data_IF_907755214445
#
_entry.id   IF_907755214445
#
_cell.length_a   1.000
_cell.length_b   1.000
_cell.length_c   1.000
_cell.angle_alpha   90.00
_cell.angle_beta   90.00
_cell.angle_gamma   90.00
#
_symmetry.space_group_name_H-M   'P 1'
#
loop_
_entity.id
_entity.type
_entity.pdbx_description
1 polymer ?
2 non-polymer ?
3 water ?
#
# COMPACT_ATOMS: atom_id res chain seq x y z
N UNK A 1 8.02 3.65 25.81
CA UNK A 1 7.47 4.89 26.39
C UNK A 1 6.77 5.58 25.23
N UNK A 2 7.56 5.84 24.19
CA UNK A 2 7.13 6.26 22.85
C UNK A 2 6.45 5.12 22.04
N UNK A 3 5.52 5.47 21.14
CA UNK A 3 4.92 4.50 20.26
C UNK A 3 5.85 4.12 19.03
N UNK A 4 6.27 2.85 18.99
CA UNK A 4 7.17 2.27 17.95
C UNK A 4 6.43 1.79 16.66
N UNK A 5 6.75 2.46 15.56
CA UNK A 5 6.10 2.21 14.32
C UNK A 5 7.15 1.73 13.37
N UNK A 6 6.89 0.58 12.72
CA UNK A 6 7.77 0.10 11.64
C UNK A 6 7.03 0.13 10.30
N UNK A 7 7.67 0.67 9.25
CA UNK A 7 7.01 0.91 7.98
C UNK A 7 7.85 0.50 6.85
N UNK A 8 7.28 -0.26 5.91
CA UNK A 8 7.98 -0.68 4.72
C UNK A 8 7.67 0.24 3.52
N UNK A 9 8.59 0.24 2.50
CA UNK A 9 8.54 1.00 1.26
C UNK A 9 8.70 2.47 1.51
N UNK A 10 9.80 2.89 2.15
CA UNK A 10 9.91 4.32 2.58
C UNK A 10 10.72 5.22 1.63
N UNK A 11 11.24 4.72 0.51
CA UNK A 11 12.09 5.56 -0.37
C UNK A 11 11.39 6.74 -0.92
N UNK A 12 10.05 6.65 -1.01
CA UNK A 12 9.22 7.61 -1.78
C UNK A 12 7.79 7.44 -1.42
N UNK A 13 6.97 8.45 -1.64
CA UNK A 13 5.56 8.23 -1.80
C UNK A 13 4.88 8.17 -0.46
N UNK A 14 3.89 7.29 -0.35
CA UNK A 14 3.15 7.15 0.88
C UNK A 14 4.04 6.89 2.04
N UNK A 15 4.79 5.78 2.02
CA UNK A 15 5.74 5.41 3.11
C UNK A 15 6.70 6.55 3.52
N UNK A 16 7.35 7.21 2.56
CA UNK A 16 8.17 8.35 2.89
C UNK A 16 7.40 9.37 3.74
N UNK A 17 6.26 9.84 3.17
CA UNK A 17 5.55 11.02 3.64
C UNK A 17 5.00 10.70 4.98
N UNK A 18 4.51 9.48 5.12
CA UNK A 18 4.10 9.00 6.36
C UNK A 18 5.28 8.89 7.37
N UNK A 19 6.44 8.39 6.95
CA UNK A 19 7.47 8.16 7.95
C UNK A 19 7.88 9.50 8.60
N UNK A 20 8.05 10.53 7.78
CA UNK A 20 8.44 11.81 8.30
C UNK A 20 7.26 12.51 8.86
N UNK A 21 6.03 12.14 8.45
CA UNK A 21 4.93 12.72 9.23
C UNK A 21 4.97 12.19 10.69
N UNK A 22 5.29 10.91 10.88
CA UNK A 22 5.15 10.39 12.23
C UNK A 22 6.30 10.96 13.10
N UNK A 23 7.50 10.95 12.53
CA UNK A 23 8.76 11.31 13.18
C UNK A 23 8.73 12.75 13.66
N UNK A 24 8.23 13.66 12.82
CA UNK A 24 8.09 15.04 13.23
C UNK A 24 6.84 15.31 13.98
N UNK A 25 6.05 14.30 14.28
CA UNK A 25 4.89 14.64 15.10
C UNK A 25 5.15 15.55 16.33
N UNK A 26 4.55 16.76 16.37
CA UNK A 26 4.89 17.73 17.52
C UNK A 26 4.87 17.14 18.96
N UNK A 27 3.88 16.34 19.27
CA UNK A 27 3.90 15.69 20.59
C UNK A 27 5.16 14.83 20.84
N UNK A 28 5.92 14.53 19.79
CA UNK A 28 7.09 13.59 19.81
C UNK A 28 6.72 12.20 20.36
N UNK A 29 5.53 11.73 19.99
CA UNK A 29 5.09 10.44 20.51
C UNK A 29 5.42 9.16 19.72
N UNK A 30 6.25 9.20 18.65
CA UNK A 30 6.47 8.03 17.73
C UNK A 30 7.92 7.70 17.41
N UNK A 31 8.28 6.44 17.41
CA UNK A 31 9.62 6.12 17.02
C UNK A 31 9.52 5.38 15.72
N UNK A 32 10.20 5.84 14.70
CA UNK A 32 9.90 5.37 13.33
C UNK A 32 11.10 4.61 12.72
N UNK A 33 10.90 3.32 12.48
CA UNK A 33 11.80 2.57 11.64
C UNK A 33 11.28 2.66 10.20
N UNK A 34 11.90 3.51 9.43
CA UNK A 34 11.56 3.55 8.04
C UNK A 34 12.33 2.49 7.32
N UNK A 35 11.69 1.45 6.77
CA UNK A 35 12.43 0.52 5.87
C UNK A 35 12.36 0.78 4.34
N UNK A 36 13.43 0.40 3.63
CA UNK A 36 13.51 0.60 2.15
C UNK A 36 14.12 -0.67 1.55
N UNK A 37 13.82 -1.04 0.31
CA UNK A 37 14.47 -2.28 -0.33
C UNK A 37 16.03 -2.18 -0.36
N UNK A 38 16.53 -1.00 -0.86
CA UNK A 38 17.97 -0.57 -0.73
C UNK A 38 18.24 0.78 -0.10
N UNK A 39 19.12 0.76 0.89
CA UNK A 39 19.55 1.94 1.65
C UNK A 39 19.99 3.08 0.73
N UNK A 40 20.54 2.78 -0.45
CA UNK A 40 20.97 3.84 -1.40
C UNK A 40 19.88 4.76 -1.87
N UNK A 41 18.64 4.36 -1.76
CA UNK A 41 17.57 5.25 -2.24
C UNK A 41 17.02 6.13 -1.07
N UNK A 42 17.68 6.12 0.10
CA UNK A 42 17.24 6.84 1.32
C UNK A 42 17.44 8.40 1.29
N UNK A 43 18.02 8.91 0.20
CA UNK A 43 18.17 10.33 -0.02
C UNK A 43 16.98 11.22 0.26
N UNK A 44 15.85 10.91 -0.38
CA UNK A 44 14.59 11.67 -0.20
C UNK A 44 13.97 11.48 1.16
N UNK A 45 14.05 10.32 1.76
CA UNK A 45 13.56 10.23 3.13
C UNK A 45 14.28 11.29 4.01
N UNK A 46 15.63 11.33 3.97
CA UNK A 46 16.40 12.24 4.87
C UNK A 46 16.28 13.73 4.56
N UNK A 47 16.30 14.04 3.29
CA UNK A 47 16.15 15.39 2.89
C UNK A 47 14.87 15.84 3.59
N UNK A 48 13.82 15.02 3.46
CA UNK A 48 12.46 15.41 3.88
C UNK A 48 12.34 15.32 5.41
N UNK A 49 13.12 14.42 6.04
CA UNK A 49 13.28 14.47 7.50
C UNK A 49 13.79 15.84 8.01
N UNK A 50 14.89 16.32 7.40
CA UNK A 50 15.50 17.59 7.73
C UNK A 50 14.45 18.70 7.65
N UNK A 51 13.66 18.65 6.56
CA UNK A 51 12.77 19.78 6.22
C UNK A 51 11.59 19.90 7.22
N UNK A 52 11.22 18.79 7.81
CA UNK A 52 10.18 18.82 8.79
C UNK A 52 10.83 18.68 10.14
N UNK A 53 12.07 19.15 10.29
CA UNK A 53 12.86 18.96 11.52
C UNK A 53 12.55 17.74 12.38
N UNK A 54 12.66 16.51 11.90
CA UNK A 54 12.41 15.42 12.87
C UNK A 54 13.51 15.49 13.92
N UNK A 55 13.18 15.45 15.23
CA UNK A 55 14.31 15.44 16.24
C UNK A 55 15.24 14.27 15.91
N UNK A 56 16.53 14.30 16.32
CA UNK A 56 17.42 13.12 16.36
C UNK A 56 16.82 11.94 17.03
N UNK A 57 16.83 10.80 16.36
CA UNK A 57 16.39 9.56 16.97
C UNK A 57 14.89 9.29 16.89
N UNK A 58 14.12 10.21 16.32
CA UNK A 58 12.73 9.91 16.01
C UNK A 58 12.65 9.13 14.67
N UNK A 59 13.77 8.81 14.06
CA UNK A 59 13.78 8.32 12.73
C UNK A 59 15.03 7.52 12.48
N UNK A 60 14.82 6.24 12.13
CA UNK A 60 15.89 5.31 11.77
C UNK A 60 15.60 4.51 10.47
N UNK A 61 16.59 4.29 9.62
CA UNK A 61 16.36 3.56 8.41
C UNK A 61 16.94 2.20 8.55
N UNK A 62 16.20 1.19 8.12
CA UNK A 62 16.76 -0.13 7.98
C UNK A 62 16.58 -0.59 6.53
N UNK A 63 17.47 -1.45 6.05
CA UNK A 63 17.24 -2.27 4.84
C UNK A 63 16.25 -3.31 5.19
N UNK A 64 15.22 -3.43 4.37
CA UNK A 64 14.19 -4.48 4.48
C UNK A 64 13.66 -4.87 3.06
N UNK A 65 14.14 -5.99 2.56
CA UNK A 65 13.63 -6.46 1.30
C UNK A 65 12.57 -7.46 1.74
N UNK A 66 11.30 -7.17 1.39
CA UNK A 66 10.23 -8.09 1.73
C UNK A 66 10.19 -9.36 0.82
N UNK A 67 10.96 -9.40 -0.25
CA UNK A 67 11.03 -10.63 -1.02
C UNK A 67 11.75 -11.70 -0.26
N UNK A 68 12.28 -11.38 0.94
CA UNK A 68 13.30 -12.23 1.58
C UNK A 68 13.21 -12.21 3.06
N UNK A 69 12.79 -13.30 3.63
CA UNK A 69 12.39 -13.23 5.02
C UNK A 69 13.54 -13.23 6.07
N UNK A 70 14.79 -13.38 5.59
CA UNK A 70 16.04 -13.22 6.32
C UNK A 70 16.36 -11.73 6.51
N UNK A 71 16.13 -10.89 5.48
CA UNK A 71 15.97 -9.42 5.64
C UNK A 71 14.83 -9.08 6.67
N UNK A 72 13.70 -9.82 6.64
CA UNK A 72 12.62 -9.44 7.50
C UNK A 72 13.03 -9.64 8.99
N UNK A 73 13.35 -10.88 9.38
CA UNK A 73 14.08 -11.23 10.63
C UNK A 73 15.23 -10.20 11.01
N UNK A 74 16.20 -9.94 10.14
CA UNK A 74 17.27 -8.97 10.45
C UNK A 74 16.75 -7.53 10.66
N UNK A 75 15.47 -7.32 10.65
CA UNK A 75 15.11 -5.95 10.78
C UNK A 75 14.13 -5.88 11.97
N UNK A 76 13.30 -6.91 12.10
CA UNK A 76 12.65 -7.14 13.40
C UNK A 76 13.81 -7.01 14.38
N UNK A 77 14.89 -7.76 14.11
CA UNK A 77 15.98 -7.88 15.06
C UNK A 77 16.53 -6.46 15.41
N UNK A 78 16.73 -5.53 14.45
CA UNK A 78 17.28 -4.17 14.75
C UNK A 78 16.35 -3.25 15.59
N UNK A 79 15.18 -3.79 15.92
CA UNK A 79 14.19 -3.05 16.74
C UNK A 79 14.67 -3.09 18.21
N UNK A 80 15.54 -2.09 18.50
CA UNK A 80 16.11 -1.75 19.83
C UNK A 80 15.03 -1.96 20.93
N UNK A 81 13.84 -1.37 20.73
CA UNK A 81 12.80 -1.35 21.78
C UNK A 81 12.24 -2.72 21.99
N UNK A 82 12.65 -3.69 21.19
CA UNK A 82 12.14 -5.06 21.30
C UNK A 82 10.64 -5.23 21.12
N UNK A 83 9.96 -4.23 20.58
CA UNK A 83 8.54 -4.37 20.19
C UNK A 83 8.23 -3.39 19.09
N UNK A 84 7.13 -3.70 18.39
CA UNK A 84 6.51 -2.85 17.40
C UNK A 84 5.05 -2.69 17.72
N UNK A 85 4.70 -1.43 18.03
CA UNK A 85 3.34 -1.06 18.32
C UNK A 85 2.47 -0.92 17.11
N UNK A 86 3.07 -0.42 16.04
CA UNK A 86 2.39 -0.10 14.82
C UNK A 86 3.20 -0.54 13.62
N UNK A 87 2.61 -1.44 12.83
CA UNK A 87 3.31 -2.00 11.69
C UNK A 87 2.52 -1.58 10.50
N UNK A 88 3.22 -1.00 9.55
CA UNK A 88 2.56 -0.45 8.35
C UNK A 88 3.20 -1.15 7.15
N UNK A 89 2.43 -2.04 6.55
CA UNK A 89 2.82 -2.74 5.35
C UNK A 89 2.44 -1.87 4.20
N UNK A 90 3.41 -1.13 3.73
CA UNK A 90 3.25 -0.23 2.66
C UNK A 90 3.91 -0.69 1.31
N UNK A 91 5.00 -1.47 1.37
CA UNK A 91 5.71 -1.89 0.14
C UNK A 91 4.71 -2.41 -0.93
N UNK A 92 4.98 -2.08 -2.21
CA UNK A 92 4.01 -2.22 -3.32
C UNK A 92 4.76 -1.99 -4.63
N UNK A 93 4.50 -2.81 -5.67
CA UNK A 93 4.94 -2.62 -7.02
C UNK A 93 3.67 -2.49 -7.79
N UNK A 94 3.69 -1.73 -8.85
CA UNK A 94 2.55 -1.67 -9.73
C UNK A 94 3.08 -2.40 -10.95
N UNK A 95 2.26 -2.50 -11.96
CA UNK A 95 2.53 -3.17 -13.23
C UNK A 95 1.38 -2.75 -14.14
N UNK A 96 1.73 -2.15 -15.28
CA UNK A 96 0.70 -1.61 -16.14
C UNK A 96 0.89 -2.19 -17.51
N UNK A 97 -0.16 -2.76 -18.09
CA UNK A 97 0.07 -3.36 -19.40
C UNK A 97 -0.85 -4.40 -20.00
N UNK A 98 -0.75 -4.62 -21.31
CA UNK A 98 -1.57 -5.70 -21.79
C UNK A 98 -1.01 -6.95 -21.12
N UNK A 99 -1.89 -7.86 -20.73
CA UNK A 99 -1.42 -9.04 -19.95
C UNK A 99 -0.44 -9.90 -20.68
N UNK A 100 -0.65 -10.12 -21.98
CA UNK A 100 0.31 -10.85 -22.85
C UNK A 100 1.65 -10.14 -22.87
N UNK A 101 1.67 -8.83 -22.71
CA UNK A 101 2.95 -8.12 -22.80
C UNK A 101 3.80 -8.14 -21.50
N UNK A 102 3.26 -8.72 -20.41
CA UNK A 102 4.03 -8.73 -19.17
C UNK A 102 4.94 -9.93 -19.11
N UNK A 103 6.15 -9.74 -18.66
CA UNK A 103 7.00 -10.88 -18.40
C UNK A 103 6.59 -11.66 -17.16
N UNK A 104 6.74 -12.97 -17.28
CA UNK A 104 6.30 -13.94 -16.33
C UNK A 104 6.97 -13.61 -15.03
N UNK A 105 8.13 -13.00 -15.11
CA UNK A 105 9.01 -12.60 -14.02
C UNK A 105 8.42 -11.42 -13.24
N UNK A 106 8.08 -10.41 -13.98
CA UNK A 106 7.50 -9.24 -13.41
C UNK A 106 6.19 -9.61 -12.69
N UNK A 107 5.41 -10.48 -13.30
CA UNK A 107 4.11 -10.87 -12.78
C UNK A 107 4.39 -11.52 -11.40
N UNK A 108 5.39 -12.40 -11.38
CA UNK A 108 5.79 -13.17 -10.20
C UNK A 108 6.27 -12.23 -9.10
N UNK A 109 6.98 -11.19 -9.47
CA UNK A 109 7.58 -10.25 -8.54
C UNK A 109 6.57 -9.35 -7.80
N UNK A 110 5.55 -8.99 -8.54
CA UNK A 110 4.56 -8.08 -8.07
C UNK A 110 3.79 -8.83 -6.97
N UNK A 111 3.47 -10.09 -7.23
CA UNK A 111 2.75 -10.91 -6.27
C UNK A 111 3.71 -11.25 -5.09
N UNK A 112 4.96 -11.50 -5.38
CA UNK A 112 5.92 -11.82 -4.32
C UNK A 112 6.07 -10.60 -3.36
N UNK A 113 6.12 -9.41 -3.89
CA UNK A 113 6.45 -8.33 -3.07
C UNK A 113 5.18 -7.90 -2.37
N UNK A 114 4.10 -7.75 -3.14
CA UNK A 114 2.86 -7.15 -2.63
C UNK A 114 2.13 -8.09 -1.67
N UNK A 115 1.96 -9.35 -2.12
CA UNK A 115 1.12 -10.29 -1.38
C UNK A 115 2.03 -11.11 -0.41
N UNK A 116 3.01 -11.85 -0.99
CA UNK A 116 3.85 -12.67 -0.19
C UNK A 116 4.72 -11.77 0.75
N UNK A 117 5.20 -10.64 0.27
CA UNK A 117 5.91 -9.72 1.15
C UNK A 117 5.08 -9.48 2.40
N UNK A 118 3.86 -9.02 2.20
CA UNK A 118 3.05 -8.77 3.31
C UNK A 118 2.79 -9.96 4.15
N UNK A 119 2.67 -11.15 3.54
CA UNK A 119 2.53 -12.36 4.37
C UNK A 119 3.73 -12.54 5.29
N UNK A 120 4.94 -12.34 4.75
CA UNK A 120 6.22 -12.52 5.55
C UNK A 120 6.27 -11.60 6.80
N UNK A 121 5.98 -10.32 6.58
CA UNK A 121 5.89 -9.28 7.56
C UNK A 121 5.06 -9.68 8.81
N UNK A 122 3.81 -10.09 8.54
CA UNK A 122 2.83 -10.48 9.49
C UNK A 122 3.28 -11.67 10.27
N UNK A 123 3.74 -12.70 9.54
CA UNK A 123 4.28 -13.91 10.18
C UNK A 123 5.38 -13.49 11.12
N UNK A 124 6.30 -12.64 10.67
CA UNK A 124 7.34 -12.14 11.58
C UNK A 124 6.79 -11.32 12.74
N UNK A 125 5.79 -10.48 12.54
CA UNK A 125 5.41 -9.47 13.54
C UNK A 125 4.13 -9.77 14.25
N UNK A 126 3.33 -10.65 13.69
CA UNK A 126 2.04 -10.89 14.30
C UNK A 126 2.26 -11.55 15.63
N UNK A 127 2.89 -12.74 15.63
CA UNK A 127 2.90 -13.52 16.84
C UNK A 127 3.25 -12.67 18.10
N UNK A 128 4.29 -11.87 18.01
CA UNK A 128 4.55 -11.00 19.14
C UNK A 128 3.39 -10.06 19.66
N UNK A 129 2.69 -9.39 18.75
CA UNK A 129 1.54 -8.58 19.12
C UNK A 129 0.40 -9.41 19.67
N UNK A 130 0.32 -10.68 19.27
CA UNK A 130 -0.82 -11.54 19.61
C UNK A 130 -0.72 -11.93 21.08
N UNK A 131 0.46 -12.39 21.49
CA UNK A 131 0.77 -12.68 22.88
C UNK A 131 0.38 -11.48 23.70
N UNK A 132 1.07 -10.38 23.42
CA UNK A 132 0.91 -9.11 24.14
C UNK A 132 -0.50 -8.54 24.18
N UNK A 133 -1.39 -9.05 23.33
CA UNK A 133 -2.74 -8.53 23.12
C UNK A 133 -2.86 -7.03 22.77
N UNK A 134 -1.81 -6.45 22.18
CA UNK A 134 -1.92 -5.12 21.62
C UNK A 134 -1.03 -5.02 20.39
N UNK A 135 -1.46 -4.19 19.45
CA UNK A 135 -0.72 -4.06 18.21
C UNK A 135 -1.60 -3.42 17.18
N UNK A 136 -1.08 -2.52 16.37
CA UNK A 136 -1.81 -1.93 15.26
C UNK A 136 -1.08 -2.34 13.97
N UNK A 137 -1.76 -3.08 13.06
CA UNK A 137 -1.25 -3.34 11.67
C UNK A 137 -2.00 -2.56 10.58
N UNK A 138 -1.31 -1.74 9.77
CA UNK A 138 -2.02 -0.91 8.72
C UNK A 138 -1.46 -1.23 7.34
N UNK A 139 -2.32 -1.38 6.36
CA UNK A 139 -1.87 -2.00 5.11
C UNK A 139 -2.30 -1.02 4.03
N UNK A 140 -1.37 -0.51 3.23
CA UNK A 140 -1.81 0.38 2.22
C UNK A 140 -2.64 -0.40 1.18
N UNK A 141 -3.92 -0.03 1.01
CA UNK A 141 -4.78 -0.80 0.05
C UNK A 141 -4.92 0.03 -1.22
N UNK A 142 -5.87 -0.24 -2.07
CA UNK A 142 -6.07 0.60 -3.24
C UNK A 142 -7.42 0.32 -3.72
N UNK A 143 -7.85 1.20 -4.59
CA UNK A 143 -9.12 1.15 -5.25
C UNK A 143 -9.07 0.00 -6.25
N UNK A 144 -7.91 -0.19 -6.89
CA UNK A 144 -7.54 -1.44 -7.64
C UNK A 144 -7.67 -2.74 -6.87
N UNK A 145 -7.80 -2.63 -5.55
CA UNK A 145 -7.99 -3.85 -4.78
C UNK A 145 -9.45 -4.04 -4.47
N UNK A 146 -10.26 -3.07 -4.91
CA UNK A 146 -11.70 -3.02 -4.63
C UNK A 146 -12.54 -3.24 -5.88
N UNK A 147 -11.93 -2.99 -7.05
CA UNK A 147 -12.57 -3.14 -8.36
C UNK A 147 -11.49 -3.26 -9.41
N UNK A 148 -11.77 -4.11 -10.41
CA UNK A 148 -10.84 -4.42 -11.48
C UNK A 148 -10.64 -3.24 -12.46
N UNK A 149 -9.38 -2.95 -12.80
CA UNK A 149 -8.98 -1.78 -13.62
C UNK A 149 -8.27 -2.34 -14.88
N UNK A 150 -8.72 -1.97 -16.07
CA UNK A 150 -8.21 -2.64 -17.27
C UNK A 150 -6.79 -2.32 -17.31
N UNK A 151 -6.03 -3.23 -17.86
CA UNK A 151 -4.59 -3.08 -17.96
C UNK A 151 -3.80 -3.08 -16.68
N UNK A 152 -4.47 -3.22 -15.54
CA UNK A 152 -3.82 -3.39 -14.23
C UNK A 152 -4.16 -4.72 -13.58
N UNK A 153 -4.48 -5.70 -14.43
CA UNK A 153 -4.77 -7.09 -14.04
C UNK A 153 -4.03 -7.65 -12.84
N UNK A 154 -2.72 -7.61 -12.89
CA UNK A 154 -1.87 -8.28 -11.92
C UNK A 154 -1.80 -7.34 -10.70
N UNK A 155 -1.59 -6.06 -10.98
CA UNK A 155 -1.72 -5.07 -9.90
C UNK A 155 -2.99 -5.39 -9.10
N UNK A 156 -4.11 -5.53 -9.82
CA UNK A 156 -5.43 -5.67 -9.12
C UNK A 156 -5.41 -7.03 -8.45
N UNK A 157 -4.74 -7.97 -9.11
CA UNK A 157 -4.86 -9.32 -8.64
C UNK A 157 -4.25 -9.31 -7.22
N UNK A 158 -3.07 -8.67 -7.14
CA UNK A 158 -2.29 -8.45 -5.87
C UNK A 158 -2.99 -7.55 -4.87
N UNK A 159 -3.65 -6.46 -5.31
CA UNK A 159 -4.49 -5.64 -4.36
C UNK A 159 -5.71 -6.34 -3.77
N UNK A 160 -6.48 -7.12 -4.58
CA UNK A 160 -7.59 -7.98 -4.11
C UNK A 160 -7.00 -9.02 -3.08
N UNK A 161 -5.83 -9.58 -3.42
CA UNK A 161 -5.15 -10.51 -2.57
C UNK A 161 -5.17 -10.03 -1.14
N UNK A 162 -4.76 -8.76 -1.00
CA UNK A 162 -4.63 -8.08 0.26
C UNK A 162 -5.94 -7.80 0.91
N UNK A 163 -6.99 -7.49 0.16
CA UNK A 163 -8.30 -7.43 0.80
C UNK A 163 -8.61 -8.75 1.54
N UNK A 164 -8.43 -9.90 0.83
CA UNK A 164 -8.86 -11.20 1.26
C UNK A 164 -7.96 -11.61 2.39
N UNK A 165 -6.68 -11.43 2.18
CA UNK A 165 -5.77 -11.74 3.19
C UNK A 165 -6.06 -10.99 4.53
N UNK A 166 -6.45 -9.71 4.44
CA UNK A 166 -6.59 -8.91 5.62
C UNK A 166 -7.95 -9.19 6.23
N UNK A 167 -8.93 -9.43 5.35
CA UNK A 167 -10.28 -9.72 5.78
C UNK A 167 -10.21 -10.98 6.62
N UNK A 168 -9.49 -12.00 6.16
CA UNK A 168 -9.52 -13.34 6.74
C UNK A 168 -8.96 -13.13 8.10
N UNK A 169 -7.73 -12.62 8.14
CA UNK A 169 -7.03 -12.30 9.39
C UNK A 169 -7.88 -11.53 10.37
N UNK A 170 -8.42 -10.38 9.99
CA UNK A 170 -9.24 -9.61 10.91
C UNK A 170 -10.39 -10.38 11.62
N UNK A 171 -11.03 -11.34 10.96
CA UNK A 171 -12.10 -12.13 11.55
C UNK A 171 -11.45 -12.99 12.70
N UNK A 172 -10.20 -13.39 12.49
CA UNK A 172 -9.54 -14.13 13.53
C UNK A 172 -9.03 -13.21 14.65
N UNK A 173 -8.55 -12.02 14.31
CA UNK A 173 -7.93 -11.11 15.27
C UNK A 173 -8.91 -10.30 16.17
N UNK A 174 -10.21 -10.35 15.86
CA UNK A 174 -11.19 -9.54 16.54
C UNK A 174 -10.87 -9.45 18.02
N UNK A 175 -11.10 -10.56 18.79
CA UNK A 175 -10.93 -10.45 20.25
C UNK A 175 -9.47 -10.72 20.76
N UNK A 176 -8.47 -10.58 19.90
CA UNK A 176 -7.08 -10.65 20.35
C UNK A 176 -6.60 -9.30 20.87
N UNK A 177 -7.42 -8.26 20.72
CA UNK A 177 -6.90 -6.89 20.82
C UNK A 177 -5.90 -6.42 19.72
N UNK A 178 -5.60 -7.23 18.70
CA UNK A 178 -4.71 -6.83 17.63
C UNK A 178 -5.56 -6.34 16.46
N UNK A 179 -5.29 -5.08 16.07
CA UNK A 179 -6.10 -4.30 15.07
C UNK A 179 -5.47 -4.20 13.69
N UNK A 180 -6.22 -4.64 12.68
CA UNK A 180 -5.77 -4.57 11.28
C UNK A 180 -6.65 -3.69 10.47
N UNK A 181 -6.04 -2.79 9.70
CA UNK A 181 -6.80 -1.97 8.80
C UNK A 181 -6.19 -1.81 7.42
N UNK A 182 -7.04 -1.83 6.39
CA UNK A 182 -6.58 -1.48 5.10
C UNK A 182 -6.83 0.01 4.96
N UNK A 183 -5.98 0.75 4.25
CA UNK A 183 -6.14 2.20 4.00
C UNK A 183 -6.23 2.29 2.45
N UNK A 184 -7.43 2.66 1.97
CA UNK A 184 -7.69 2.48 0.58
C UNK A 184 -7.44 3.79 -0.07
N UNK A 185 -6.39 3.89 -0.88
CA UNK A 185 -6.24 5.10 -1.65
C UNK A 185 -6.74 4.97 -3.11
N UNK A 186 -7.16 6.09 -3.70
CA UNK A 186 -7.35 6.23 -5.15
C UNK A 186 -6.02 6.77 -5.64
N UNK A 187 -5.99 7.52 -6.74
CA UNK A 187 -4.65 8.05 -7.12
C UNK A 187 -4.07 9.13 -6.12
N UNK A 188 -2.75 9.36 -6.23
CA UNK A 188 -1.92 10.04 -5.22
C UNK A 188 -0.71 10.73 -5.92
N UNK A 189 -0.55 12.09 -5.82
CA UNK A 189 0.67 12.73 -6.45
C UNK A 189 2.00 12.11 -5.94
N UNK A 199 8.37 1.81 -22.98
CA UNK A 199 8.53 2.16 -24.39
C UNK A 199 7.50 1.41 -25.20
N UNK A 200 6.58 2.17 -25.80
CA UNK A 200 5.54 1.84 -26.80
C UNK A 200 5.89 0.72 -27.81
N UNK A 201 7.07 0.80 -28.42
CA UNK A 201 7.49 -0.13 -29.50
C UNK A 201 7.38 -1.56 -29.01
N UNK A 202 7.95 -1.75 -27.83
CA UNK A 202 8.05 -3.06 -27.22
C UNK A 202 6.72 -3.59 -26.75
N UNK A 203 5.88 -2.76 -26.13
CA UNK A 203 4.52 -3.18 -25.86
C UNK A 203 3.84 -3.61 -27.17
N UNK A 204 4.02 -2.82 -28.24
CA UNK A 204 3.59 -3.19 -29.61
C UNK A 204 4.09 -4.54 -30.13
N UNK A 205 5.38 -4.84 -29.93
CA UNK A 205 5.94 -6.22 -30.07
C UNK A 205 5.11 -7.30 -29.38
N UNK A 206 4.85 -7.09 -28.10
CA UNK A 206 4.26 -8.14 -27.27
C UNK A 206 2.70 -8.26 -27.40
N UNK A 207 2.06 -7.59 -28.37
CA UNK A 207 0.57 -7.64 -28.54
C UNK A 207 -0.02 -7.15 -29.89
N UNK A 208 -1.31 -7.36 -30.12
CA UNK A 208 -2.04 -6.81 -31.30
C UNK A 208 -2.20 -5.30 -31.37
N UNK A 209 -2.76 -4.81 -32.47
CA UNK A 209 -2.87 -3.39 -32.68
C UNK A 209 -4.12 -2.78 -31.97
N UNK A 210 -5.19 -3.55 -31.80
CA UNK A 210 -6.44 -3.09 -31.19
C UNK A 210 -6.35 -2.87 -29.68
N UNK A 211 -5.63 -3.80 -29.03
CA UNK A 211 -5.22 -3.73 -27.62
C UNK A 211 -4.37 -2.49 -27.33
N UNK A 212 -3.19 -2.50 -27.92
CA UNK A 212 -2.37 -1.29 -27.97
C UNK A 212 -3.17 0.01 -28.19
N UNK A 213 -4.16 0.03 -29.10
CA UNK A 213 -4.81 1.29 -29.31
C UNK A 213 -5.59 1.55 -28.05
N UNK A 214 -6.05 0.45 -27.43
CA UNK A 214 -6.90 0.54 -26.19
C UNK A 214 -6.09 0.98 -24.97
N UNK A 215 -4.82 0.56 -25.00
CA UNK A 215 -3.90 0.87 -23.96
C UNK A 215 -3.68 2.38 -23.99
N UNK A 216 -3.46 2.89 -25.23
CA UNK A 216 -3.31 4.33 -25.46
C UNK A 216 -4.53 5.02 -24.98
N UNK A 217 -5.72 4.59 -25.43
CA UNK A 217 -6.97 5.22 -24.93
C UNK A 217 -6.95 5.22 -23.40
N UNK A 218 -6.52 4.09 -22.80
CA UNK A 218 -6.61 3.90 -21.32
C UNK A 218 -5.76 4.91 -20.58
N UNK A 219 -4.55 5.17 -21.12
CA UNK A 219 -3.54 6.02 -20.50
C UNK A 219 -3.90 7.46 -20.65
N UNK A 220 -4.45 7.80 -21.80
CA UNK A 220 -4.92 9.15 -21.95
C UNK A 220 -6.04 9.35 -20.92
N UNK A 221 -6.95 8.39 -20.76
CA UNK A 221 -8.03 8.58 -19.74
C UNK A 221 -7.43 8.73 -18.36
N UNK A 222 -6.50 7.89 -17.99
CA UNK A 222 -6.18 7.89 -16.62
C UNK A 222 -5.23 9.04 -16.31
N UNK A 223 -4.50 9.56 -17.31
CA UNK A 223 -3.82 10.92 -17.23
C UNK A 223 -4.78 11.91 -16.64
N UNK A 224 -6.01 11.93 -17.16
CA UNK A 224 -6.99 12.92 -16.80
C UNK A 224 -7.46 12.83 -15.38
N UNK A 225 -7.68 11.60 -14.96
CA UNK A 225 -8.23 11.35 -13.66
C UNK A 225 -7.08 11.70 -12.69
N UNK A 226 -5.84 11.36 -13.06
CA UNK A 226 -4.74 11.63 -12.18
C UNK A 226 -4.56 13.13 -11.85
N UNK A 227 -4.30 13.97 -12.87
CA UNK A 227 -4.53 15.45 -12.86
C UNK A 227 -5.80 15.99 -12.12
N UNK A 228 -6.93 15.32 -12.24
CA UNK A 228 -8.10 15.91 -11.67
C UNK A 228 -8.44 15.30 -10.36
N UNK A 229 -7.75 14.22 -9.98
CA UNK A 229 -8.21 13.51 -8.78
C UNK A 229 -7.05 13.05 -7.86
N UNK A 230 -5.81 13.03 -8.34
CA UNK A 230 -4.69 12.70 -7.44
C UNK A 230 -4.74 13.48 -6.11
N UNK A 231 -4.55 12.78 -4.98
CA UNK A 231 -4.44 13.48 -3.68
C UNK A 231 -3.01 13.79 -3.25
N UNK A 232 -2.83 14.76 -2.32
CA UNK A 232 -1.49 14.95 -1.65
C UNK A 232 -1.26 13.73 -0.82
N UNK A 233 -0.02 13.24 -0.80
CA UNK A 233 0.25 12.05 0.14
C UNK A 233 0.19 12.50 1.61
N UNK A 234 0.21 13.80 1.83
CA UNK A 234 0.01 14.42 3.13
C UNK A 234 -1.43 14.23 3.50
N UNK A 235 -2.38 14.54 2.62
CA UNK A 235 -3.77 14.10 2.83
C UNK A 235 -3.94 12.57 3.04
N UNK A 236 -3.29 11.74 2.19
CA UNK A 236 -3.30 10.28 2.39
C UNK A 236 -2.73 9.83 3.73
N UNK A 237 -1.44 10.13 3.95
CA UNK A 237 -0.68 9.96 5.20
C UNK A 237 -1.46 10.24 6.45
N UNK A 238 -2.23 11.31 6.47
CA UNK A 238 -2.99 11.66 7.65
C UNK A 238 -4.14 10.66 7.90
N UNK A 239 -4.60 9.99 6.86
CA UNK A 239 -5.61 8.95 7.08
C UNK A 239 -5.05 7.72 7.84
N UNK A 240 -3.75 7.45 7.73
CA UNK A 240 -3.23 6.37 8.56
C UNK A 240 -3.27 6.76 10.06
N UNK A 241 -3.04 8.03 10.43
CA UNK A 241 -3.07 8.41 11.88
C UNK A 241 -4.45 8.58 12.39
N UNK A 242 -5.39 8.91 11.52
CA UNK A 242 -6.77 8.72 11.93
C UNK A 242 -7.01 7.28 12.38
N UNK A 243 -6.56 6.31 11.57
CA UNK A 243 -6.70 4.86 11.91
C UNK A 243 -5.88 4.48 13.12
N UNK A 244 -4.62 4.90 13.19
CA UNK A 244 -3.77 4.40 14.29
C UNK A 244 -4.11 4.98 15.70
N UNK A 245 -4.87 6.06 15.74
CA UNK A 245 -5.38 6.71 16.96
C UNK A 245 -6.87 6.34 17.25
N UNK A 246 -7.62 5.76 16.30
CA UNK A 246 -9.01 5.39 16.59
C UNK A 246 -9.09 4.38 17.78
N UNK A 247 -9.90 4.71 18.83
CA UNK A 247 -10.04 3.72 19.95
C UNK A 247 -10.58 2.37 19.47
N UNK A 248 -11.43 2.34 18.43
CA UNK A 248 -11.98 1.07 17.88
C UNK A 248 -11.95 1.10 16.34
N UNK A 249 -10.82 0.70 15.71
CA UNK A 249 -10.66 0.92 14.25
C UNK A 249 -11.45 -0.02 13.36
N UNK A 250 -11.97 0.47 12.25
CA UNK A 250 -12.62 -0.43 11.32
C UNK A 250 -11.55 -1.13 10.47
N UNK A 251 -11.98 -2.07 9.68
CA UNK A 251 -11.10 -2.87 8.91
C UNK A 251 -10.74 -1.99 7.75
N UNK A 252 -11.57 -1.03 7.44
CA UNK A 252 -11.25 -0.29 6.24
C UNK A 252 -11.43 1.24 6.32
N UNK A 253 -10.43 1.96 5.79
CA UNK A 253 -10.47 3.43 5.66
C UNK A 253 -10.33 3.85 4.15
N UNK A 254 -11.14 4.83 3.73
CA UNK A 254 -11.03 5.32 2.37
C UNK A 254 -10.42 6.66 2.40
N UNK A 255 -9.43 6.87 1.49
CA UNK A 255 -8.79 8.17 1.49
C UNK A 255 -9.69 9.21 0.81
N UNK A 256 -10.62 8.72 -0.04
CA UNK A 256 -11.55 9.54 -0.81
C UNK A 256 -12.88 8.86 -1.00
N UNK A 257 -13.94 9.62 -1.15
CA UNK A 257 -15.29 9.07 -1.47
C UNK A 257 -15.55 8.98 -3.00
N UNK A 258 -14.65 9.53 -3.79
CA UNK A 258 -14.84 9.65 -5.21
C UNK A 258 -15.28 8.36 -5.88
N UNK A 259 -14.65 7.27 -5.51
CA UNK A 259 -14.91 6.04 -6.20
C UNK A 259 -15.97 5.26 -5.52
N UNK A 260 -16.52 5.78 -4.41
CA UNK A 260 -17.66 5.06 -3.75
C UNK A 260 -18.94 4.79 -4.59
N UNK A 261 -19.34 5.75 -5.47
CA UNK A 261 -20.54 5.47 -6.35
C UNK A 261 -20.30 4.28 -7.29
N UNK A 262 -19.12 4.25 -7.91
CA UNK A 262 -18.62 3.12 -8.75
C UNK A 262 -18.49 1.78 -7.96
N UNK A 263 -17.89 1.78 -6.77
CA UNK A 263 -17.91 0.56 -5.94
C UNK A 263 -19.30 0.03 -5.66
N UNK A 264 -20.29 0.92 -5.48
CA UNK A 264 -21.65 0.48 -5.08
C UNK A 264 -22.34 -0.31 -6.19
N UNK A 265 -22.34 0.27 -7.39
CA UNK A 265 -22.71 -0.44 -8.59
C UNK A 265 -22.16 -1.88 -8.72
N UNK A 266 -20.86 -2.07 -8.47
CA UNK A 266 -20.24 -3.39 -8.31
C UNK A 266 -20.92 -4.19 -7.20
N UNK A 267 -21.10 -3.57 -6.07
CA UNK A 267 -21.69 -4.25 -4.93
C UNK A 267 -23.18 -4.57 -5.07
N UNK A 268 -23.91 -3.99 -6.02
CA UNK A 268 -25.35 -4.27 -6.14
C UNK A 268 -25.64 -5.14 -7.30
N UNK A 269 -24.60 -5.46 -8.06
CA UNK A 269 -24.76 -6.33 -9.21
C UNK A 269 -23.72 -7.43 -9.04
N UNK A 270 -24.06 -8.47 -8.27
CA UNK A 270 -23.05 -9.49 -7.93
C UNK A 270 -22.61 -10.36 -9.11
N UNK A 271 -23.39 -10.40 -10.20
CA UNK A 271 -22.92 -10.93 -11.51
C UNK A 271 -21.73 -10.17 -12.19
N UNK A 272 -21.41 -8.98 -11.67
CA UNK A 272 -20.16 -8.31 -11.93
C UNK A 272 -20.45 -7.47 -13.14
N UNK A 273 -21.49 -7.79 -13.89
CA UNK A 273 -21.55 -7.20 -15.27
C UNK A 273 -22.07 -5.72 -15.48
N UNK A 274 -22.96 -5.18 -14.62
CA UNK A 274 -23.09 -3.72 -14.56
C UNK A 274 -21.79 -2.97 -14.33
N UNK A 275 -20.96 -3.50 -13.47
CA UNK A 275 -19.70 -2.83 -13.16
C UNK A 275 -18.83 -2.97 -14.35
N UNK A 276 -18.90 -4.08 -15.05
CA UNK A 276 -18.09 -4.23 -16.24
C UNK A 276 -18.47 -3.19 -17.33
N UNK A 277 -19.73 -2.77 -17.27
CA UNK A 277 -20.27 -1.89 -18.34
C UNK A 277 -19.85 -0.49 -18.05
N UNK A 278 -20.24 -0.03 -16.84
CA UNK A 278 -19.76 1.20 -16.27
C UNK A 278 -18.27 1.41 -16.53
N UNK A 279 -17.41 0.65 -15.88
CA UNK A 279 -15.95 0.81 -16.11
C UNK A 279 -15.54 0.77 -17.59
N UNK A 280 -16.15 -0.06 -18.41
CA UNK A 280 -15.85 0.07 -19.84
C UNK A 280 -16.16 1.53 -20.39
N UNK A 281 -17.42 1.99 -20.31
CA UNK A 281 -17.73 3.36 -20.80
C UNK A 281 -16.85 4.40 -20.11
N UNK A 282 -16.56 4.22 -18.84
CA UNK A 282 -15.72 5.18 -18.11
C UNK A 282 -14.29 5.37 -18.72
N UNK A 283 -13.77 4.37 -19.44
CA UNK A 283 -12.34 4.38 -19.85
C UNK A 283 -12.13 4.36 -21.38
N UNK A 284 -13.11 3.82 -22.08
CA UNK A 284 -13.09 3.80 -23.53
C UNK A 284 -14.28 4.59 -24.02
N UNK A 285 -14.66 5.59 -23.20
CA UNK A 285 -15.75 6.53 -23.57
C UNK A 285 -17.12 5.92 -23.89
X LIG B 1 -4.33 5.46 -10.95
X LIG B 1 -3.16 4.98 -10.03
X LIG B 1 -3.56 4.33 -8.67
X LIG B 1 -2.49 3.48 -8.31
X LIG B 1 -4.85 3.45 -8.67
X LIG B 1 -5.85 4.05 -9.65
X LIG B 1 -7.15 4.30 -9.18
X LIG B 1 -8.22 4.84 -9.90
X LIG B 1 -8.08 4.53 -11.41
X LIG B 1 -6.66 4.98 -11.95
X LIG B 1 -5.44 4.40 -11.11
X LIG B 1 -6.56 4.83 -13.50
X LIG B 1 -7.80 5.42 -14.23
X LIG B 1 -9.18 4.83 -13.79
X LIG B 1 -9.28 5.13 -12.26
X LIG B 1 -10.79 4.81 -11.91
X LIG B 1 -11.55 5.47 -13.10
X LIG B 1 -10.46 5.65 -14.21
X LIG B 1 -10.98 5.23 -15.48
X LIG B 1 -9.30 3.34 -14.23
X LIG B 1 -4.79 3.09 -11.71
#
# INVERSE_FOLDING_TARGET
ARTVVLITGCSSGIGLHLAVRLASDPSQSFKVYATLRDLKTQGRLWEAARALACPPGSLETLQLDVRDSKSVAAARERVTEGRVDVLVCNAGLGLLGPLEALGEDAVASVLDVNVVGTVRMLQAFLPDMKRRGSGRVLVTGSVGGLMGLPFNDVYCASKFALEGLCESLAVLLLPFGVHLSLIECGPVHTAFMEKVLGSPEEVLDRTDIHTFHRFYQYLAHSKQVFREAAQNPEEVAEVFLTALRAPKPTLRYFTTERFLPLLRMRLDDPSGSNYVTAMHREVFGDVPAKAEAGAEAGGGAGPGAEDEAGRSAVGDPELGDPPAAPQ
B81 C1 C2 C3 O3 C4 C5 C6 C7 C8 C9 C10 C11 C12 C13 C14 C15 C16 C17 O17 C18 C19
#
